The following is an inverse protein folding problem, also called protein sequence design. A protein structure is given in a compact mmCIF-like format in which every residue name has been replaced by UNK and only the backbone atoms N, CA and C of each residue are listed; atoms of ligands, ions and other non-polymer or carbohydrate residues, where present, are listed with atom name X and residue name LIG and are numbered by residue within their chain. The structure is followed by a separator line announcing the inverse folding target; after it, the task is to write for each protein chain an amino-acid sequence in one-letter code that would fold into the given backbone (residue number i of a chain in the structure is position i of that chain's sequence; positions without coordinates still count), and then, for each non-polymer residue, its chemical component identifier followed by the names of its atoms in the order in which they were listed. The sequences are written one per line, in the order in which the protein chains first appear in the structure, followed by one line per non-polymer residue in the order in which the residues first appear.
data_IF_186218049634
#
_entry.id   IF_186218049634
#
_cell.length_a   1.000
_cell.length_b   1.000
_cell.length_c   1.000
_cell.angle_alpha   90.00
_cell.angle_beta   90.00
_cell.angle_gamma   90.00
#
_symmetry.space_group_name_H-M   'P 1'
#
loop_
_entity.id
_entity.type
_entity.pdbx_description
1 polymer ?
#
# COMPACT_ATOMS: atom_id res chain seq x y z
N UNK A 1 -18.20 20.88 -7.99
CA UNK A 1 -18.31 19.68 -8.63
C UNK A 1 -17.23 19.82 -9.62
N UNK A 2 -16.20 18.52 -9.34
CA UNK A 2 -14.84 18.07 -10.57
C UNK A 2 -15.31 17.56 -11.71
N UNK A 3 -15.34 18.65 -12.69
CA UNK A 3 -16.17 18.11 -14.42
C UNK A 3 -15.17 17.22 -14.86
N UNK A 4 -14.18 16.24 -14.34
CA UNK A 4 -13.34 15.33 -14.81
C UNK A 4 -13.71 14.61 -14.25
N UNK A 5 -13.93 13.26 -14.97
CA UNK A 5 -14.05 12.10 -14.76
C UNK A 5 -12.43 11.49 -14.65
N UNK A 6 -12.41 10.91 -13.17
CA UNK A 6 -11.53 9.93 -13.10
C UNK A 6 -11.27 8.77 -13.72
N UNK A 7 -10.64 8.12 -14.14
CA UNK A 7 -10.28 6.80 -14.67
C UNK A 7 -9.71 6.35 -13.38
N UNK A 8 -10.66 5.08 -13.54
CA UNK A 8 -10.57 3.75 -12.73
C UNK A 8 -9.38 2.95 -13.43
N UNK A 9 -8.40 2.61 -12.78
CA UNK A 9 -7.30 1.76 -12.31
C UNK A 9 -7.43 0.22 -12.83
N UNK A 10 -6.91 -0.59 -13.41
CA UNK A 10 -6.96 -1.60 -13.13
C UNK A 10 -6.20 -2.19 -12.12
N UNK A 11 -6.66 -2.81 -11.03
CA UNK A 11 -5.81 -2.88 -9.52
C UNK A 11 -4.95 -3.96 -9.71
N UNK A 12 -5.42 -5.37 -11.26
CA UNK A 12 -4.37 -6.29 -10.98
C UNK A 12 -2.87 -5.79 -11.80
N UNK A 13 -2.96 -4.52 -12.43
CA UNK A 13 -1.66 -3.96 -12.73
C UNK A 13 -0.55 -3.57 -11.94
N UNK A 14 -0.59 -3.48 -10.59
CA UNK A 14 0.09 -3.87 -9.55
C UNK A 14 0.67 -4.87 -9.25
N UNK A 15 0.19 -6.13 -9.71
CA UNK A 15 0.41 -7.14 -9.16
C UNK A 15 0.23 -7.92 -8.13
N UNK A 16 1.15 -8.55 -7.33
CA UNK A 16 1.10 -8.97 -5.78
C UNK A 16 2.27 -8.96 -5.16
N UNK A 17 2.81 -8.25 -5.12
CA UNK A 17 4.45 -7.36 -4.58
C UNK A 17 4.21 -6.40 -4.24
N UNK A 18 4.06 -5.82 -3.48
CA UNK A 18 4.43 -4.10 -3.56
C UNK A 18 5.05 -4.01 -2.31
N UNK A 19 6.20 -2.79 -2.81
CA UNK A 19 7.58 -2.88 -2.37
C UNK A 19 7.32 -1.52 -1.62
N UNK A 20 7.08 -1.22 0.00
CA UNK A 20 7.94 0.18 0.34
C UNK A 20 8.73 0.21 0.35
N UNK A 21 9.28 1.34 -0.38
CA UNK A 21 10.96 1.84 -0.75
C UNK A 21 11.73 2.51 0.81
N UNK A 22 12.78 1.96 1.13
CA UNK A 22 13.50 2.78 2.15
C UNK A 22 13.68 3.89 1.97
N UNK A 23 13.86 5.01 2.77
CA UNK A 23 14.32 6.06 2.01
C UNK A 23 15.48 6.37 2.86
N UNK A 24 16.68 6.14 1.95
CA UNK A 24 18.12 6.25 2.46
C UNK A 24 18.42 7.88 2.73
N UNK A 25 19.49 8.54 4.15
CA UNK A 25 20.03 9.72 4.46
C UNK A 25 21.12 9.58 4.31
N UNK A 26 22.22 10.97 4.06
CA UNK A 26 23.26 10.83 3.67
C UNK A 26 23.71 11.06 5.32
N UNK A 27 25.20 11.44 4.99
CA UNK A 27 25.91 11.67 7.21
C UNK A 27 25.66 13.03 7.41
N UNK A 28 25.06 14.05 6.76
CA UNK A 28 24.24 14.87 6.95
C UNK A 28 23.07 15.04 7.47
N UNK A 29 22.06 14.13 7.44
CA UNK A 29 21.25 13.41 8.02
C UNK A 29 19.43 14.15 7.09
N UNK A 30 20.36 14.43 5.47
CA UNK A 30 19.48 14.89 4.46
C UNK A 30 19.49 13.43 3.55
N UNK A 31 17.52 13.37 2.96
CA UNK A 31 17.49 12.45 1.99
C UNK A 31 18.38 12.34 0.89
N UNK A 32 19.58 11.05 0.49
CA UNK A 32 19.79 10.85 -0.56
C UNK A 32 19.02 10.42 -1.52
N UNK A 33 18.54 11.59 -2.26
CA UNK A 33 18.13 10.90 -3.17
C UNK A 33 18.22 9.92 -4.56
N UNK A 34 19.69 10.48 -4.71
CA UNK A 34 20.78 9.55 -5.31
C UNK A 34 20.95 8.48 -5.26
N UNK A 35 21.47 7.94 -3.99
CA UNK A 35 21.20 6.98 -3.25
C UNK A 35 19.43 5.73 -3.66
N UNK A 36 18.58 7.16 -3.17
CA UNK A 36 17.03 6.45 -3.49
C UNK A 36 16.85 6.09 -5.26
N UNK A 37 17.32 6.51 -6.25
CA UNK A 37 17.46 6.23 -7.51
C UNK A 37 18.13 5.07 -8.09
N UNK A 38 19.27 4.79 -7.50
CA UNK A 38 19.54 3.70 -6.93
C UNK A 38 19.25 2.46 -6.35
N UNK A 39 18.73 2.42 -5.54
CA UNK A 39 17.82 1.73 -5.01
C UNK A 39 16.89 0.94 -5.73
N UNK A 40 16.00 1.79 -6.47
CA UNK A 40 14.84 1.88 -7.33
C UNK A 40 15.36 1.14 -8.41
N UNK A 41 16.27 1.28 -9.01
CA UNK A 41 17.29 0.79 -9.93
C UNK A 41 17.36 -0.82 -9.36
N UNK A 42 18.34 -1.10 -8.31
CA UNK A 42 18.08 -2.32 -8.31
C UNK A 42 17.23 -3.68 -7.99
N UNK A 43 16.11 -2.63 -7.31
CA UNK A 43 15.03 -3.42 -7.03
C UNK A 43 13.94 -3.97 -8.26
N UNK A 44 14.18 -3.30 -9.41
CA UNK A 44 13.64 -3.16 -10.58
C UNK A 44 14.43 -4.15 -11.49
N UNK A 45 15.80 -4.07 -11.53
CA UNK A 45 16.43 -4.89 -12.31
C UNK A 45 16.87 -6.30 -11.69
N UNK A 46 16.27 -6.76 -10.42
CA UNK A 46 16.73 -7.78 -9.59
C UNK A 46 14.98 -8.28 -9.71
N UNK A 47 14.03 -7.66 -9.99
CA UNK A 47 12.64 -8.06 -9.82
C UNK A 47 12.23 -8.75 -8.96
N UNK A 48 12.46 -7.71 -7.51
CA UNK A 48 12.09 -8.20 -6.39
C UNK A 48 10.45 -7.51 -5.83
N UNK A 49 9.99 -6.92 -6.87
CA UNK A 49 8.41 -6.53 -6.80
C UNK A 49 7.87 -6.38 -7.74
N UNK A 50 6.64 -6.42 -7.79
CA UNK A 50 5.58 -6.07 -8.87
C UNK A 50 5.17 -4.44 -9.01
N UNK A 51 5.37 -3.86 -7.95
CA UNK A 51 5.22 -2.29 -7.94
C UNK A 51 5.63 -1.54 -6.68
N UNK A 52 6.04 -0.10 -6.54
CA UNK A 52 7.12 0.20 -5.51
C UNK A 52 6.11 1.33 -5.24
N UNK A 53 6.13 1.29 -3.75
CA UNK A 53 5.59 2.18 -2.56
C UNK A 53 6.16 3.23 -2.11
N UNK A 54 6.01 4.83 -2.39
CA UNK A 54 7.02 5.76 -2.03
C UNK A 54 6.05 6.36 -0.78
N UNK A 55 7.10 6.75 0.14
CA UNK A 55 6.21 7.13 1.51
C UNK A 55 5.57 6.30 2.09
N UNK A 56 5.72 5.11 1.78
CA UNK A 56 4.62 4.25 2.52
C UNK A 56 4.67 3.51 3.45
N UNK A 57 5.47 3.75 4.57
CA UNK A 57 6.17 3.30 5.93
C UNK A 57 5.73 4.84 6.87
N UNK A 58 4.65 4.04 7.61
CA UNK A 58 3.61 5.37 8.50
C UNK A 58 4.90 6.10 9.81
N UNK A 59 5.42 5.70 10.01
CA UNK A 59 6.74 6.12 11.37
C UNK A 59 7.37 6.90 10.82
N UNK A 60 8.34 6.63 9.04
CA UNK A 60 9.33 7.71 8.44
C UNK A 60 8.47 8.18 7.62
N UNK A 61 7.31 8.33 6.73
CA UNK A 61 6.68 9.21 6.20
C UNK A 61 6.15 10.59 7.06
N UNK A 62 5.86 10.29 8.32
CA UNK A 62 5.57 10.91 9.82
C UNK A 62 6.68 12.59 10.04
N UNK A 63 8.09 11.97 9.44
CA UNK A 63 9.13 12.59 9.85
C UNK A 63 9.43 13.75 8.39
N UNK A 64 9.09 13.24 7.29
CA UNK A 64 9.43 13.88 6.14
C UNK A 64 8.33 15.39 5.86
N UNK A 65 8.97 16.31 5.26
CA UNK A 65 8.32 17.54 5.12
C UNK A 65 7.14 17.45 3.79
N UNK A 66 6.25 18.11 3.20
CA UNK A 66 5.39 18.01 2.24
C UNK A 66 6.33 17.67 0.62
N UNK A 67 7.63 18.75 0.83
CA UNK A 67 8.39 19.00 0.03
C UNK A 67 9.26 18.45 -0.45
N UNK A 68 9.81 17.64 0.79
CA UNK A 68 10.54 16.09 0.46
C UNK A 68 9.67 14.92 -0.25
N UNK A 69 8.62 14.70 0.55
CA UNK A 69 7.55 13.56 -0.43
C UNK A 69 7.42 13.63 -1.43
N UNK A 70 7.13 14.78 -2.29
CA UNK A 70 6.74 15.23 -3.89
C UNK A 70 8.30 14.88 -3.95
N UNK A 71 9.17 15.41 -3.59
CA UNK A 71 10.67 15.29 -4.72
C UNK A 71 10.97 13.63 -4.02
N UNK A 72 10.61 12.60 -3.59
CA UNK A 72 10.62 11.11 -3.78
C UNK A 72 9.58 10.73 -4.54
N UNK A 73 8.54 11.17 -4.69
CA UNK A 73 7.65 10.68 -5.67
C UNK A 73 8.37 11.33 -7.15
N UNK A 74 8.69 12.64 -7.55
CA UNK A 74 9.96 12.87 -8.31
C UNK A 74 10.55 11.88 -9.06
N UNK A 75 11.42 11.70 -8.29
CA UNK A 75 12.62 10.72 -8.21
C UNK A 75 12.28 9.30 -8.81
N UNK A 76 11.10 9.08 -7.88
CA UNK A 76 10.65 6.89 -8.41
C UNK A 76 9.97 7.11 -9.48
N UNK A 77 8.97 8.42 -10.07
CA UNK A 77 8.76 8.50 -10.93
C UNK A 77 9.78 8.31 -12.52
N UNK A 78 10.74 9.37 -12.19
CA UNK A 78 12.02 9.16 -13.03
C UNK A 78 12.58 8.26 -12.93
N UNK A 79 13.13 7.65 -11.92
CA UNK A 79 13.91 6.29 -11.90
C UNK A 79 12.93 4.78 -12.76
N UNK A 80 11.74 4.62 -12.13
CA UNK A 80 10.78 3.94 -12.55
C UNK A 80 10.97 3.82 -14.25
N UNK A 81 10.68 4.93 -14.63
CA UNK A 81 10.57 5.26 -16.41
C UNK A 81 9.52 4.34 -17.07
N UNK A 82 8.84 3.83 -15.94
CA UNK A 82 7.30 3.21 -16.38
C UNK A 82 7.84 2.01 -16.34
N UNK A 83 8.80 1.52 -16.25
CA UNK A 83 9.26 -0.44 -15.86
C UNK A 83 8.11 -1.10 -15.00
N UNK A 84 8.16 -0.23 -13.33
CA UNK A 84 7.05 -0.78 -12.73
C UNK A 84 6.00 0.33 -12.09
N UNK A 85 4.79 0.18 -11.94
CA UNK A 85 3.97 1.12 -11.37
C UNK A 85 4.69 1.70 -9.85
N UNK A 86 4.28 2.96 -10.02
CA UNK A 86 4.64 3.65 -8.54
C UNK A 86 3.28 4.52 -8.02
N UNK A 87 3.47 3.70 -6.67
CA UNK A 87 2.17 4.05 -5.94
C UNK A 87 2.51 5.15 -4.33
N UNK A 88 1.60 6.43 -4.84
CA UNK A 88 2.30 7.02 -3.73
C UNK A 88 1.58 7.22 -2.30
N UNK A 89 2.14 7.22 -1.15
CA UNK A 89 2.10 6.81 0.11
C UNK A 89 1.48 8.19 0.51
N UNK A 90 0.54 9.31 1.17
CA UNK A 90 0.46 10.27 0.82
C UNK A 90 -0.85 10.94 2.24
N UNK A 91 -0.86 9.98 2.71
CA UNK A 91 -1.85 10.19 4.27
C UNK A 91 -0.75 11.47 4.70
N UNK A 92 -1.67 12.34 5.39
CA UNK A 92 -1.23 13.13 6.45
C UNK A 92 -1.74 13.77 7.43
N UNK A 93 -1.54 14.46 8.56
CA UNK A 93 -2.33 14.66 9.37
C UNK A 93 -3.56 15.16 9.39
N UNK A 94 -3.55 16.04 8.10
CA UNK A 94 -4.54 16.49 8.04
C UNK A 94 -5.72 15.66 6.61
N UNK A 95 -6.87 16.10 6.47
CA UNK A 95 -7.76 15.36 5.33
C UNK A 95 -7.21 16.56 4.06
N UNK A 96 -6.94 17.81 4.48
CA UNK A 96 -7.01 18.50 3.43
C UNK A 96 -4.97 18.90 3.15
N UNK A 97 -4.43 18.12 3.78
CA UNK A 97 -2.86 18.29 4.06
C UNK A 97 -2.59 16.84 2.79
N UNK A 98 -3.41 15.88 2.88
CA UNK A 98 -3.75 14.46 2.19
C UNK A 98 -4.20 14.77 0.69
N UNK A 99 -5.26 15.68 0.89
CA UNK A 99 -5.61 15.90 -0.59
C UNK A 99 -4.73 16.83 -1.38
N UNK A 100 -4.03 17.62 -0.57
CA UNK A 100 -3.02 18.06 -1.46
C UNK A 100 -1.81 17.87 -2.14
N UNK A 101 -2.02 17.01 -1.04
CA UNK A 101 -0.31 15.87 -1.63
C UNK A 101 -0.47 14.55 -2.48
N UNK A 102 -2.15 14.00 -2.54
CA UNK A 102 -2.41 13.61 -3.36
C UNK A 102 -2.89 13.74 -5.29
N UNK A 103 -3.20 15.47 -4.93
CA UNK A 103 -3.26 15.83 -6.34
C UNK A 103 -1.64 16.06 -6.71
N UNK A 104 -1.08 16.71 -5.96
CA UNK A 104 0.66 17.06 -6.12
C UNK A 104 0.97 15.68 -6.80
N UNK A 105 0.97 14.42 -5.88
CA UNK A 105 1.13 12.89 -6.89
C UNK A 105 0.67 12.26 -8.75
N UNK A 106 -0.62 12.80 -8.19
CA UNK A 106 -1.74 12.48 -9.28
C UNK A 106 -0.72 13.17 -10.44
N UNK A 107 -0.51 14.61 -9.89
CA UNK A 107 -0.28 15.40 -11.74
C UNK A 107 1.37 14.91 -11.69
N UNK A 108 2.18 14.05 -10.91
CA UNK A 108 3.44 13.57 -11.73
C UNK A 108 2.77 12.19 -12.07
N UNK A 109 1.78 11.82 -12.58
CA UNK A 109 1.90 10.72 -13.13
C UNK A 109 1.27 9.59 -11.84
N UNK A 110 1.18 9.65 -10.94
CA UNK A 110 1.19 8.71 -10.27
C UNK A 110 -0.72 8.12 -9.81
N UNK A 111 -0.80 7.15 -10.37
CA UNK A 111 -2.78 7.00 -10.34
C UNK A 111 -2.86 6.32 -9.09
N UNK A 112 -2.39 5.80 -8.48
CA UNK A 112 -2.83 5.34 -7.20
C UNK A 112 -2.21 5.89 -5.97
N UNK A 113 -2.89 6.25 -4.90
CA UNK A 113 -2.23 6.94 -3.76
C UNK A 113 -2.89 5.67 -2.24
N UNK A 114 -2.16 5.43 -1.44
CA UNK A 114 -1.71 4.60 -0.46
C UNK A 114 -2.47 5.30 0.88
N UNK A 115 -3.09 5.95 1.41
CA UNK A 115 -3.87 6.79 2.43
C UNK A 115 -4.13 5.72 3.49
N UNK A 116 -3.21 6.14 5.00
CA UNK A 116 -2.98 5.71 6.24
C UNK A 116 -4.57 6.34 6.58
N UNK A 117 -5.49 5.32 7.71
CA UNK A 117 -5.86 6.27 8.62
C UNK A 117 -5.63 7.36 9.53
N UNK A 118 -6.23 8.30 9.26
CA UNK A 118 -5.74 9.75 10.51
C UNK A 118 -5.61 8.76 11.89
N UNK A 119 -4.55 9.86 12.14
CA UNK A 119 -3.77 8.64 13.51
C UNK A 119 -4.06 9.85 14.19
N UNK A 120 -4.32 10.82 14.11
CA UNK A 120 -4.61 12.13 16.06
C UNK A 120 -6.09 11.57 15.76
N UNK A 121 -6.46 11.85 17.40
CA UNK A 121 -7.96 12.35 17.71
C UNK A 121 -8.88 10.90 17.52
N UNK A 122 -8.03 9.70 17.37
CA UNK A 122 -8.55 8.30 17.86
C UNK A 122 -9.88 8.53 16.85
N UNK A 123 -10.64 8.73 15.94
CA UNK A 123 -11.54 9.06 15.08
C UNK A 123 -12.84 7.78 14.97
N UNK A 124 -14.22 8.29 15.06
CA UNK A 124 -15.28 6.96 15.14
C UNK A 124 -14.93 6.31 13.44
N UNK A 125 -15.85 5.49 13.21
CA UNK A 125 -15.83 5.06 11.93
C UNK A 125 -16.69 5.49 11.42
N UNK A 126 -17.74 6.82 11.51
CA UNK A 126 -18.03 7.77 10.51
C UNK A 126 -17.31 8.59 10.30
N UNK A 127 -16.40 8.94 11.36
CA UNK A 127 -15.25 10.12 10.64
C UNK A 127 -14.40 9.51 10.10
N UNK A 128 -13.79 8.20 9.95
CA UNK A 128 -13.19 7.62 9.10
C UNK A 128 -13.67 7.36 7.58
N UNK A 129 -14.72 7.28 7.73
CA UNK A 129 -15.44 7.30 6.38
C UNK A 129 -16.10 8.70 5.73
N UNK A 130 -16.09 9.70 6.48
CA UNK A 130 -16.04 11.25 5.87
C UNK A 130 -14.67 11.29 5.53
N UNK A 131 -13.63 11.64 5.99
CA UNK A 131 -12.40 11.04 5.96
C UNK A 131 -11.62 11.12 4.58
N UNK A 132 -12.30 9.78 4.33
CA UNK A 132 -11.77 9.27 3.38
C UNK A 132 -12.88 9.54 1.54
N UNK A 133 -13.71 9.76 2.22
CA UNK A 133 -15.10 10.16 1.15
C UNK A 133 -14.68 11.83 0.75
N UNK A 134 -14.76 12.62 1.48
CA UNK A 134 -14.24 13.84 1.29
C UNK A 134 -12.98 13.80 0.65
N UNK A 135 -12.18 13.18 1.09
CA UNK A 135 -10.82 12.48 0.35
C UNK A 135 -10.76 12.23 -1.68
N UNK A 136 -11.54 11.27 -1.49
CA UNK A 136 -12.22 10.76 -2.65
C UNK A 136 -12.76 11.74 -3.67
N UNK A 137 -13.52 12.67 -3.04
CA UNK A 137 -14.58 13.68 -3.88
C UNK A 137 -13.68 14.61 -4.21
N UNK A 138 -12.51 15.61 -3.90
CA UNK A 138 -11.65 16.02 -4.29
C UNK A 138 -9.94 15.93 -4.68
N UNK A 139 -10.45 14.67 -5.19
CA UNK A 139 -8.89 13.76 -6.38
C UNK A 139 -9.30 13.23 -7.36
N UNK A 140 -8.58 13.01 -8.59
CA UNK A 140 -9.21 12.31 -9.50
C UNK A 140 -7.90 10.65 -9.50
N UNK A 141 -7.32 11.16 -8.27
CA UNK A 141 -6.11 9.67 -7.79
C UNK A 141 -7.36 8.35 -7.64
N UNK A 142 -6.81 7.41 -7.77
CA UNK A 142 -7.56 6.09 -6.95
C UNK A 142 -6.80 6.17 -5.77
N UNK A 143 -7.48 5.56 -4.84
CA UNK A 143 -7.38 5.48 -3.17
C UNK A 143 -7.21 4.30 -2.82
N UNK A 144 -6.24 3.60 -2.30
CA UNK A 144 -6.21 2.36 -1.37
C UNK A 144 -6.18 2.62 0.12
N UNK A 145 -7.08 2.37 0.71
CA UNK A 145 -6.99 2.70 2.56
C UNK A 145 -6.09 2.06 2.70
N UNK A 146 -5.38 2.58 3.71
CA UNK A 146 -4.55 2.08 4.57
C UNK A 146 -4.67 1.43 6.36
N UNK A 147 -4.91 0.59 7.03
CA UNK A 147 -5.61 -0.11 8.24
C UNK A 147 -4.21 -1.04 9.03
N UNK A 148 -3.78 0.25 9.83
CA UNK A 148 -3.35 -0.26 10.84
C UNK A 148 -3.16 0.10 12.20
N UNK A 149 -3.98 -0.70 12.82
CA UNK A 149 -4.82 -0.57 14.26
C UNK A 149 -3.12 0.12 15.23
N UNK A 150 -2.14 -0.67 15.46
CA UNK A 150 -1.18 -0.50 16.14
C UNK A 150 -0.76 0.55 15.93
N UNK A 151 -0.38 0.99 15.28
CA UNK A 151 -0.05 2.51 14.93
C UNK A 151 -1.25 3.29 15.02
N UNK A 152 -2.06 3.29 14.39
CA UNK A 152 -3.54 4.96 14.41
C UNK A 152 -4.17 4.18 15.81
N UNK A 153 -4.24 2.89 16.24
CA UNK A 153 -5.15 3.30 17.50
C UNK A 153 -6.44 2.73 17.51
N UNK A 154 -7.13 3.03 16.07
CA UNK A 154 -7.96 2.47 15.57
C UNK A 154 -7.99 1.66 14.42
N UNK A 155 -9.32 0.27 14.48
CA UNK A 155 -9.23 -0.55 13.31
C UNK A 155 -10.67 -0.04 12.64
N UNK A 156 -9.90 -0.21 11.24
CA UNK A 156 -10.78 0.05 10.69
C UNK A 156 -11.88 -0.79 9.87
N UNK A 157 -13.47 -0.74 10.72
CA UNK A 157 -14.23 -2.29 10.38
C UNK A 157 -14.60 -2.42 9.39
N UNK A 158 -14.63 -3.93 8.73
CA UNK A 158 -15.26 -4.40 7.27
C UNK A 158 -16.78 -3.62 6.83
N UNK A 159 -17.51 -3.26 7.66
CA UNK A 159 -18.84 -2.30 7.45
C UNK A 159 -18.47 -1.38 6.97
N UNK A 160 -17.48 -0.57 7.48
CA UNK A 160 -16.90 0.87 7.13
C UNK A 160 -16.47 0.76 5.93
N UNK A 161 -15.26 -0.39 5.79
CA UNK A 161 -14.77 -0.47 4.60
C UNK A 161 -15.51 -0.98 3.26
N UNK A 162 -16.29 -1.59 3.68
CA UNK A 162 -17.75 -2.17 2.10
C UNK A 162 -18.22 -0.51 1.87
N UNK A 163 -18.76 -0.06 2.72
CA UNK A 163 -19.38 1.44 2.65
C UNK A 163 -18.29 2.24 1.51
N UNK A 164 -17.17 2.21 1.93
CA UNK A 164 -16.08 2.83 1.08
C UNK A 164 -15.56 2.23 -0.10
N UNK A 165 -16.06 0.89 -0.06
CA UNK A 165 -15.68 0.14 -1.24
C UNK A 165 -16.79 0.64 -2.33
N UNK A 166 -17.84 1.39 -2.53
CA UNK A 166 -18.81 1.75 -3.01
C UNK A 166 -18.60 3.37 -3.47
N UNK A 167 -17.88 4.14 -3.37
CA UNK A 167 -16.90 4.78 -3.57
C UNK A 167 -16.02 4.87 -4.78
N UNK A 168 -16.54 5.38 -6.00
CA UNK A 168 -15.66 4.97 -7.12
C UNK A 168 -14.57 4.99 -7.49
N UNK A 169 -13.57 5.66 -6.48
CA UNK A 169 -12.48 5.85 -7.06
C UNK A 169 -11.25 5.24 -5.45
N UNK A 170 -12.16 4.54 -4.57
CA UNK A 170 -11.58 4.20 -3.16
C UNK A 170 -11.44 2.20 -4.14
N UNK A 171 -10.61 2.05 -4.78
CA UNK A 171 -10.07 0.52 -5.17
C UNK A 171 -9.79 -0.66 -4.22
N UNK A 172 -9.37 -0.53 -3.14
CA UNK A 172 -8.28 -1.23 -2.24
C UNK A 172 -8.28 -1.07 -0.64
N UNK A 173 -7.84 -1.99 -0.13
CA UNK A 173 -7.41 -1.66 1.34
C UNK A 173 -5.98 -2.43 1.28
N UNK A 174 -5.07 -1.86 2.29
CA UNK A 174 -3.83 -2.63 3.04
C UNK A 174 -4.31 -2.88 3.98
N UNK A 175 -4.10 -4.21 4.87
CA UNK A 175 -4.58 -4.60 5.88
C UNK A 175 -3.65 -5.12 6.65
N UNK A 176 -3.19 -4.22 7.73
CA UNK A 176 -1.79 -4.76 8.90
C UNK A 176 -2.84 -4.80 10.07
N UNK A 177 -3.48 -5.36 10.36
CA UNK A 177 -4.45 -5.83 11.22
C UNK A 177 -3.83 -6.32 12.95
N UNK A 178 -1.93 -6.13 12.83
CA UNK A 178 -1.49 -7.38 13.67
C UNK A 178 -1.52 -8.86 13.55
N UNK A 179 -1.96 -9.42 14.59
CA UNK A 179 -1.67 -11.31 14.25
C UNK A 179 -3.35 -11.63 14.09
N UNK A 180 -3.79 -11.17 12.92
CA UNK A 180 -5.38 -11.46 12.66
C UNK A 180 -5.49 -12.00 10.86
N UNK A 181 -5.59 -12.79 10.23
CA UNK A 181 -5.35 -12.82 9.04
C UNK A 181 -6.74 -13.23 8.55
N UNK A 182 -7.87 -13.58 9.47
CA UNK A 182 -9.13 -13.29 8.99
C UNK A 182 -10.17 -12.05 8.99
N UNK A 183 -9.33 -11.23 9.26
CA UNK A 183 -9.88 -9.83 8.92
C UNK A 183 -9.75 -9.97 7.31
N UNK A 184 -8.83 -10.01 6.51
CA UNK A 184 -8.71 -10.23 4.80
C UNK A 184 -10.14 -10.93 4.84
N UNK A 185 -10.75 -11.90 5.29
CA UNK A 185 -11.90 -12.11 4.80
C UNK A 185 -13.10 -11.60 5.09
N UNK A 186 -13.11 -10.83 6.18
CA UNK A 186 -13.95 -9.91 6.73
C UNK A 186 -13.99 -8.82 5.52
N UNK A 187 -13.23 -8.38 5.10
CA UNK A 187 -13.28 -7.21 4.40
C UNK A 187 -13.13 -7.88 2.60
N UNK A 188 -12.91 -9.13 2.33
CA UNK A 188 -13.64 -9.25 0.89
C UNK A 188 -15.20 -9.68 1.20
N UNK A 189 -15.22 -9.94 1.89
CA UNK A 189 -16.66 -10.04 2.10
C UNK A 189 -17.76 -9.14 1.92
N UNK A 190 -17.28 -7.87 2.68
CA UNK A 190 -17.85 -6.64 3.18
C UNK A 190 -17.71 -6.30 1.80
N UNK A 191 -16.67 -6.56 0.74
CA UNK A 191 -16.41 -5.55 -0.71
C UNK A 191 -17.16 -6.63 -1.61
N UNK A 192 -17.33 -7.92 -1.69
CA UNK A 192 -16.87 -8.49 -2.77
C UNK A 192 -18.23 -8.25 -3.81
N UNK A 193 -19.56 -7.79 -3.24
CA UNK A 193 -20.85 -7.31 -3.87
C UNK A 193 -20.89 -6.12 -4.01
N UNK A 194 -20.11 -5.27 -3.72
CA UNK A 194 -20.18 -3.81 -3.53
C UNK A 194 -19.54 -3.45 -4.84
N UNK A 195 -18.13 -4.20 -5.01
CA UNK A 195 -17.29 -3.69 -5.80
C UNK A 195 -16.13 -5.24 -6.20
N UNK A 196 -16.67 -6.49 -7.51
CA UNK A 196 -15.82 -7.20 -7.44
C UNK A 196 -14.58 -6.99 -7.64
N UNK A 197 -13.81 -5.47 -7.90
CA UNK A 197 -12.64 -5.00 -7.78
C UNK A 197 -11.84 -4.95 -7.24
N UNK A 198 -12.77 -4.66 -6.24
CA UNK A 198 -11.40 -4.45 -5.10
C UNK A 198 -10.61 -5.06 -4.40
N UNK A 199 -9.50 -4.75 -4.12
CA UNK A 199 -8.65 -5.48 -3.78
C UNK A 199 -8.03 -5.44 -2.18
N UNK A 200 -8.24 -7.01 -1.65
CA UNK A 200 -6.95 -6.43 -0.37
C UNK A 200 -5.87 -7.09 0.05
N UNK A 201 -4.87 -6.17 0.69
CA UNK A 201 -3.39 -6.53 0.19
C UNK A 201 -2.85 -6.76 2.07
N UNK A 202 -2.45 -7.79 2.24
CA UNK A 202 -1.58 -8.01 3.53
C UNK A 202 -0.48 -7.06 3.45
N UNK A 203 -0.17 -6.17 4.76
CA UNK A 203 0.59 -5.55 5.55
C UNK A 203 2.03 -5.86 6.11
N UNK A 204 1.57 -7.39 6.51
CA UNK A 204 2.59 -8.03 7.59
C UNK A 204 3.33 -9.10 6.91
N UNK A 205 4.64 -8.86 6.72
CA UNK A 205 5.43 -10.49 6.25
C UNK A 205 5.39 -11.98 6.65
N UNK A 206 5.00 -11.82 8.00
CA UNK A 206 4.51 -13.05 8.49
C UNK A 206 3.15 -13.62 8.97
N UNK A 207 2.09 -12.63 7.98
CA UNK A 207 1.51 -12.90 7.96
C UNK A 207 1.12 -13.26 6.37
N UNK A 208 2.06 -13.99 5.33
CA UNK A 208 2.01 -13.70 4.02
C UNK A 208 0.98 -14.98 3.87
N UNK A 209 1.36 -16.03 4.53
CA UNK A 209 0.61 -17.41 3.18
C UNK A 209 -0.39 -17.51 4.41
N UNK A 210 -0.85 -17.15 5.73
CA UNK A 210 -2.37 -17.30 6.16
C UNK A 210 -3.29 -16.30 5.44
N UNK A 211 -2.77 -15.21 4.98
CA UNK A 211 -3.92 -14.05 4.39
C UNK A 211 -4.13 -14.39 2.94
N UNK A 212 -3.22 -15.42 2.23
CA UNK A 212 -3.13 -15.44 0.90
C UNK A 212 -4.59 -16.79 1.12
N UNK A 213 -4.56 -17.69 1.68
CA UNK A 213 -5.32 -18.87 2.14
C UNK A 213 -6.43 -17.50 2.05
N UNK A 214 -6.79 -16.68 2.93
CA UNK A 214 -8.42 -15.76 3.28
C UNK A 214 -8.37 -15.01 2.25
N UNK A 215 -7.88 -15.12 1.41
CA UNK A 215 -8.21 -14.31 0.16
C UNK A 215 -7.35 -12.64 -0.62
N UNK A 216 -6.58 -12.81 0.08
CA UNK A 216 -5.59 -11.61 0.15
C UNK A 216 -4.88 -11.60 -1.52
N UNK A 217 -5.35 -10.35 -2.33
CA UNK A 217 -4.71 -10.23 -3.58
C UNK A 217 -3.07 -10.14 -3.36
N UNK A 218 -2.11 -9.79 -2.71
CA UNK A 218 -0.88 -9.62 -2.75
C UNK A 218 -0.44 -9.14 -1.37
N UNK A 219 0.37 -8.82 -1.54
CA UNK A 219 1.47 -8.26 -0.18
C UNK A 219 2.06 -7.13 -0.31
N UNK A 220 1.50 -5.99 0.98
CA UNK A 220 2.72 -4.75 1.16
C UNK A 220 3.76 -5.43 1.68
N UNK A 221 5.30 -5.22 1.25
CA UNK A 221 6.32 -6.19 2.06
C UNK A 221 7.67 -5.61 1.82
N UNK A 222 8.05 -4.95 2.87
CA UNK A 222 9.34 -4.12 3.52
C UNK A 222 9.97 -5.05 3.55
N UNK A 223 10.16 -6.82 3.59
CA UNK A 223 11.00 -7.78 3.40
C UNK A 223 11.17 -8.05 1.93
N UNK A 224 10.46 -7.89 0.99
CA UNK A 224 10.70 -7.80 -0.48
C UNK A 224 11.96 -7.28 -0.97
N UNK A 225 12.41 -6.60 -0.64
CA UNK A 225 14.22 -5.97 -0.64
C UNK A 225 15.30 -6.95 -0.13
N UNK A 226 14.92 -7.94 0.10
CA UNK A 226 15.60 -9.14 0.44
C UNK A 226 14.94 -10.20 -0.48
N UNK A 227 13.71 -10.61 0.28
CA UNK A 227 12.91 -11.93 0.30
C UNK A 227 11.95 -12.08 -0.99
N UNK A 228 11.76 -10.81 -2.00
CA UNK A 228 11.15 -10.64 -3.18
C UNK A 228 10.70 -11.97 -4.03
N UNK A 229 12.13 -12.80 -4.38
CA UNK A 229 12.01 -13.71 -5.12
C UNK A 229 11.36 -15.10 -4.51
N UNK A 230 11.59 -15.23 -3.08
CA UNK A 230 11.11 -16.24 -2.35
C UNK A 230 9.56 -15.88 -2.33
N UNK A 231 9.23 -14.95 -1.84
CA UNK A 231 7.60 -14.06 -1.99
C UNK A 231 6.92 -14.64 -3.41
N UNK A 232 7.84 -14.39 -3.87
CA UNK A 232 6.93 -14.41 -5.73
C UNK A 232 7.00 -16.21 -5.29
N UNK A 233 7.71 -16.93 -5.07
CA UNK A 233 7.58 -18.57 -5.66
C UNK A 233 6.46 -19.17 -4.32
N UNK A 234 6.28 -18.72 -3.44
CA UNK A 234 5.50 -18.70 -2.38
C UNK A 234 3.93 -18.64 -2.95
N UNK A 235 3.64 -17.41 -4.01
CA UNK A 235 2.60 -17.13 -4.22
C UNK A 235 2.53 -18.08 -5.82
N UNK A 236 3.25 -18.49 -6.53
CA UNK A 236 3.45 -19.40 -7.31
C UNK A 236 2.71 -20.72 -7.32
N UNK A 237 3.31 -21.42 -5.57
CA UNK A 237 3.43 -22.84 -5.20
C UNK A 237 1.91 -22.74 -4.85
N UNK A 238 0.91 -21.72 -3.93
CA UNK A 238 -0.04 -21.53 -3.41
C UNK A 238 -1.13 -21.72 -5.03
N UNK A 239 -0.90 -20.48 -5.99
CA UNK A 239 -1.80 -20.88 -7.36
C UNK A 239 -1.79 -22.02 -7.94
N UNK A 240 -0.55 -22.86 -7.81
CA UNK A 240 -0.37 -24.24 -8.20
C UNK A 240 -1.16 -25.31 -7.18
N UNK A 241 -1.47 -25.34 -6.47
CA UNK A 241 -1.98 -25.97 -5.05
C UNK A 241 -0.87 -26.63 -4.82
N UNK A 242 -0.02 -26.53 -4.78
CA UNK A 242 1.46 -27.09 -3.94
C UNK A 242 1.51 -26.73 -2.28
N UNK A 243 0.76 -27.13 -1.72
CA UNK A 243 1.05 -26.51 -0.40
C UNK A 243 1.99 -26.37 0.28
N UNK A 244 2.51 -27.47 0.71
CA UNK A 244 3.48 -27.91 1.36
C UNK A 244 4.82 -27.47 0.55
N UNK A 245 5.37 -27.27 -0.45
CA UNK A 245 5.82 -26.11 -1.05
C UNK A 245 5.69 -24.70 -0.16
N UNK A 246 4.56 -24.05 -0.66
CA UNK A 246 4.44 -23.01 0.09
C UNK A 246 4.87 -23.24 1.26
N UNK A 247 4.23 -23.92 2.39
CA UNK A 247 4.70 -23.79 3.44
C UNK A 247 6.17 -23.72 3.90
N UNK A 248 6.83 -24.89 3.17
CA UNK A 248 8.01 -24.86 3.08
C UNK A 248 8.87 -23.58 2.86
N UNK A 249 8.77 -22.95 1.95
CA UNK A 249 9.64 -21.82 1.74
C UNK A 249 8.96 -20.48 2.36
N UNK A 250 7.78 -20.40 3.08
CA UNK A 250 7.45 -19.26 3.68
C UNK A 250 7.84 -19.61 5.34
N UNK A 251 8.05 -20.78 6.02
CA UNK A 251 8.35 -21.17 7.06
C UNK A 251 9.86 -20.54 7.32
N UNK A 252 11.04 -20.77 6.62
CA UNK A 252 12.61 -19.87 6.82
C UNK A 252 11.71 -18.21 7.12
N UNK A 253 11.18 -17.79 5.89
CA UNK A 253 11.36 -16.19 5.55
C UNK A 253 10.31 -15.82 7.45
N UNK A 254 9.15 -16.58 7.78
CA UNK A 254 8.47 -16.41 8.92
C UNK A 254 9.91 -16.09 9.97
N UNK A 255 10.43 -17.55 10.07
CA UNK A 255 11.32 -17.45 11.12
C UNK A 255 12.58 -15.99 11.31
N UNK A 256 12.85 -15.74 10.06
CA UNK A 256 13.66 -14.68 9.82
C UNK A 256 12.71 -13.49 10.26
N UNK A 257 11.76 -13.36 10.03
CA UNK A 257 11.04 -11.76 10.11
C UNK A 257 11.14 -12.11 11.56
N UNK A 258 10.75 -12.79 12.60
CA UNK A 258 10.26 -12.81 14.29
C UNK A 258 11.75 -13.15 15.27
N UNK A 259 13.18 -12.87 14.59
CA UNK A 259 14.19 -12.64 14.89
C UNK A 259 14.58 -11.54 15.28
#
# INVERSE_FOLDING_TARGET
GLSGRFVRIDQKKYGKILLPLITPYDENEEIDYGKYAELIEYVITNDLCDSLIVTGTTGEASLLTFDERVKLFETAVKASAGRKPVIAGTGCASTKETIALTNKAYDLGIELALIVCPFYNKPTQEGLYLHYKTIAENTKANIMLYNIPIFVGVNLEAETVGRLAAIPNIVGVKDEAGVNPTQVTDFFLATEKVDPNFVVYNGDDIMLLPTIVQGAMGIVSGGAHIFGHEIRAIFEAFEKGENEKAKELFVPMYRFCKT
#
